data_IF_133169184368
#
_entry.id   IF_133169184368
#
_cell.length_a   1.000
_cell.length_b   1.000
_cell.length_c   1.000
_cell.angle_alpha   90.00
_cell.angle_beta   90.00
_cell.angle_gamma   90.00
#
_symmetry.space_group_name_H-M   'P 1'
#
loop_
_entity.id
_entity.type
_entity.pdbx_description
1 polymer ?
#
# COMPACT_ATOMS: atom_id res chain seq x y z
N UNK A 1 -3.55 -2.43 -6.07
CA UNK A 1 -3.81 -1.14 -5.17
C UNK A 1 -4.64 -0.35 -6.52
N UNK A 2 -5.19 0.34 -5.84
CA UNK A 2 -6.62 0.65 -6.16
C UNK A 2 -6.37 2.30 -5.99
N UNK A 3 -5.41 2.83 -5.51
CA UNK A 3 -5.39 4.18 -5.54
C UNK A 3 -4.05 4.48 -4.19
N UNK A 4 -3.64 5.76 -4.05
CA UNK A 4 -2.56 6.38 -3.19
C UNK A 4 -2.57 7.54 -2.84
N UNK A 5 -2.88 7.82 -1.57
CA UNK A 5 -3.34 9.16 -1.22
C UNK A 5 -2.11 9.73 0.09
N UNK A 6 -1.99 10.58 0.39
CA UNK A 6 -1.05 11.20 1.88
C UNK A 6 -1.75 11.23 2.79
N UNK A 7 -1.56 10.55 4.07
CA UNK A 7 -2.23 10.49 5.51
C UNK A 7 -1.09 10.66 6.80
N UNK A 8 -1.26 11.53 7.26
CA UNK A 8 -0.49 11.92 8.04
C UNK A 8 0.97 11.91 7.97
N UNK A 9 1.29 12.34 6.99
CA UNK A 9 3.03 12.38 6.38
C UNK A 9 2.91 10.75 6.33
N UNK A 10 2.56 9.62 5.73
CA UNK A 10 2.54 8.47 5.34
C UNK A 10 1.90 8.61 4.29
N UNK A 11 2.01 7.42 3.52
CA UNK A 11 1.17 6.98 2.29
C UNK A 11 0.38 6.01 2.34
N UNK A 12 -0.84 6.23 1.97
CA UNK A 12 -1.76 5.16 2.53
C UNK A 12 -2.34 4.68 1.06
N UNK A 13 -1.76 3.62 0.62
CA UNK A 13 -2.61 2.52 -1.00
C UNK A 13 -4.03 2.16 -0.25
N UNK A 14 -4.89 2.18 -1.00
CA UNK A 14 -6.06 1.42 -1.20
C UNK A 14 -5.95 0.26 -1.99
N UNK A 15 -6.21 -0.87 -1.43
CA UNK A 15 -5.47 -2.24 -2.02
C UNK A 15 -6.93 -3.38 -1.98
N UNK A 16 -7.19 -4.13 -2.76
CA UNK A 16 -7.37 -5.53 -2.20
C UNK A 16 -6.46 -6.45 -2.04
N UNK A 17 -7.11 -6.94 -1.14
CA UNK A 17 -6.50 -8.35 -0.29
C UNK A 17 -6.21 -9.38 -1.01
N UNK A 18 -5.64 -10.13 -2.02
CA UNK A 18 -5.29 -10.82 -2.92
C UNK A 18 -5.47 -12.54 -1.93
N UNK A 19 -5.85 -13.57 -1.92
CA UNK A 19 -7.18 -13.76 -3.11
C UNK A 19 -8.09 -13.47 -2.62
N UNK A 20 -8.37 -12.68 -1.25
CA UNK A 20 -9.81 -12.90 -0.61
C UNK A 20 -10.26 -11.52 -0.79
N UNK A 21 -10.02 -10.57 -1.90
CA UNK A 21 -10.71 -9.47 -2.20
C UNK A 21 -11.34 -8.12 -1.23
N UNK A 22 -10.78 -8.38 0.20
CA UNK A 22 -10.93 -7.35 1.09
C UNK A 22 -10.28 -6.22 1.02
N UNK A 23 -11.04 -5.29 0.55
CA UNK A 23 -10.33 -3.69 0.16
C UNK A 23 -9.66 -3.80 2.04
N UNK A 24 -8.42 -3.20 1.55
CA UNK A 24 -7.90 -2.78 2.75
C UNK A 24 -6.80 -1.54 2.51
N UNK A 25 -6.17 -1.19 3.53
CA UNK A 25 -5.01 0.37 3.46
C UNK A 25 -3.71 -0.45 3.37
N UNK A 26 -3.01 -0.40 2.94
CA UNK A 26 -1.38 -0.26 3.24
C UNK A 26 -0.76 1.09 3.30
N UNK A 27 -0.49 1.37 4.68
CA UNK A 27 0.56 2.45 5.09
C UNK A 27 2.01 2.08 4.87
N UNK A 28 2.53 3.11 4.24
CA UNK A 28 4.15 3.24 3.44
C UNK A 28 4.56 4.17 4.97
N UNK A 29 5.66 4.00 5.19
CA UNK A 29 6.60 5.18 5.56
C UNK A 29 7.08 6.23 4.23
N UNK A 30 7.49 7.56 4.64
CA UNK A 30 7.50 8.25 3.50
C UNK A 30 8.90 7.80 2.69
N UNK A 31 9.77 7.13 3.84
CA UNK A 31 11.11 6.43 3.09
C UNK A 31 10.86 5.19 2.33
N UNK A 32 9.94 4.42 2.70
CA UNK A 32 9.58 3.59 1.91
C UNK A 32 8.62 4.12 0.68
N UNK A 33 8.02 4.52 0.69
CA UNK A 33 6.78 5.38 -0.27
C UNK A 33 8.16 5.44 -1.57
N UNK A 34 9.11 6.32 -0.80
CA UNK A 34 9.97 7.22 -2.21
C UNK A 34 10.37 6.27 -2.61
N UNK A 35 11.11 4.81 -1.77
CA UNK A 35 11.72 3.92 -2.59
C UNK A 35 10.87 2.90 -3.54
N UNK A 36 9.37 2.51 -3.11
CA UNK A 36 8.51 1.71 -3.84
C UNK A 36 7.51 2.21 -5.18
N UNK A 37 7.82 3.84 -4.59
CA UNK A 37 6.87 4.49 -5.57
C UNK A 37 5.46 3.80 -5.73
N UNK A 38 4.37 3.17 -5.04
CA UNK A 38 3.06 2.38 -5.16
C UNK A 38 2.09 3.58 -5.92
N UNK A 39 1.74 2.74 -6.93
CA UNK A 39 0.81 3.33 -7.99
C UNK A 39 -0.57 2.57 -8.02
N UNK A 40 -1.38 3.01 -8.70
CA UNK A 40 -3.02 2.12 -9.28
C UNK A 40 -2.30 1.22 -10.29
N UNK A 41 -2.76 -0.17 -10.18
CA UNK A 41 -2.28 -1.63 -10.71
C UNK A 41 -1.42 -2.02 -10.00
N UNK A 42 -0.54 -1.75 -9.21
CA UNK A 42 0.89 -2.60 -8.83
C UNK A 42 0.16 -3.72 -7.96
N UNK A 43 1.61 -4.65 -7.12
CA UNK A 43 1.02 -5.51 -6.48
C UNK A 43 2.01 -5.43 -5.18
N UNK A 44 1.95 -5.25 -4.44
CA UNK A 44 2.61 -4.87 -3.16
C UNK A 44 2.96 -6.50 -2.22
N UNK A 45 3.88 -6.80 -2.19
CA UNK A 45 3.52 -8.33 -1.46
C UNK A 45 4.20 -7.98 -0.24
N UNK A 46 3.78 -8.31 1.04
CA UNK A 46 3.61 -8.04 2.53
C UNK A 46 3.99 -9.25 3.08
N UNK A 47 5.25 -9.70 3.64
CA UNK A 47 5.81 -10.72 4.31
C UNK A 47 5.82 -10.50 5.70
N UNK A 48 5.66 -11.40 6.76
CA UNK A 48 5.41 -11.81 8.24
C UNK A 48 7.05 -11.51 8.98
N UNK A 49 7.24 -11.68 10.12
CA UNK A 49 6.70 -11.11 10.93
C UNK A 49 6.52 -9.59 11.53
N UNK A 50 5.59 -8.90 10.99
CA UNK A 50 5.54 -7.08 11.02
C UNK A 50 5.51 -6.86 12.23
#
# INVERSE_FOLDING_TARGET
ILGVREECGMQAAVCDRLPEGETCVALFSKDTAAQLQPAPGDIVHIYPPW
#
